data_IF_882202858489
#
_entry.id   IF_882202858489
#
_cell.length_a   1.000
_cell.length_b   1.000
_cell.length_c   1.000
_cell.angle_alpha   90.00
_cell.angle_beta   90.00
_cell.angle_gamma   90.00
#
_symmetry.space_group_name_H-M   'P 1'
#
loop_
_entity.id
_entity.type
_entity.pdbx_description
1 polymer ?
#
# COMPACT_ATOMS: atom_id res chain seq x y z
N UNK A 1 -5.63 -3.26 -20.04
CA UNK A 1 -4.88 -2.18 -19.16
C UNK A 1 -4.10 -1.50 -19.70
N UNK A 2 -4.42 -0.09 -18.68
CA UNK A 2 -3.68 1.10 -19.53
C UNK A 2 -2.49 1.61 -18.47
N UNK A 3 -1.61 2.12 -19.61
CA UNK A 3 -0.71 2.95 -19.23
C UNK A 3 -0.46 4.35 -19.06
N UNK A 4 -0.18 4.92 -18.35
CA UNK A 4 -0.31 6.42 -17.49
C UNK A 4 0.76 6.49 -16.91
N UNK A 5 0.54 7.61 -16.23
CA UNK A 5 1.53 8.85 -15.28
C UNK A 5 -0.20 8.42 -14.15
N UNK A 6 0.08 7.80 -13.03
CA UNK A 6 -0.87 8.49 -11.71
C UNK A 6 -1.23 9.99 -11.40
N UNK A 7 -0.21 10.59 -11.55
CA UNK A 7 -0.64 12.32 -11.35
C UNK A 7 -1.48 12.92 -12.52
N UNK A 8 -1.82 11.70 -13.51
CA UNK A 8 -2.65 12.58 -14.35
C UNK A 8 -4.57 11.51 -14.52
N UNK A 9 -3.88 10.52 -13.29
CA UNK A 9 -5.09 10.41 -13.64
C UNK A 9 -6.68 10.50 -13.65
N UNK A 10 -6.80 11.90 -13.23
CA UNK A 10 -8.00 12.45 -13.41
C UNK A 10 -8.65 12.69 -15.17
N UNK A 11 -7.26 12.98 -15.81
CA UNK A 11 -7.37 13.08 -17.36
C UNK A 11 -8.21 11.48 -18.29
N UNK A 12 -7.33 10.04 -17.32
CA UNK A 12 -7.41 9.42 -17.81
C UNK A 12 -8.33 8.27 -17.53
N UNK A 13 -9.29 8.58 -16.42
CA UNK A 13 -10.66 7.90 -16.06
C UNK A 13 -11.48 8.95 -15.36
N UNK A 14 -12.67 8.44 -15.06
CA UNK A 14 -13.72 9.29 -14.95
C UNK A 14 -13.95 9.23 -12.99
N UNK A 15 -14.03 10.25 -12.55
CA UNK A 15 -14.00 9.83 -10.74
C UNK A 15 -15.84 9.21 -10.71
N UNK A 16 -15.21 8.65 -8.88
CA UNK A 16 -16.02 7.99 -8.45
C UNK A 16 -16.49 6.42 -9.35
N UNK A 17 -15.84 6.19 -9.87
CA UNK A 17 -16.12 4.73 -10.75
C UNK A 17 -15.82 3.46 -10.63
N UNK A 18 -15.08 3.62 -9.51
CA UNK A 18 -14.53 2.36 -8.34
C UNK A 18 -15.19 1.98 -7.21
N UNK A 19 -15.60 0.87 -6.84
CA UNK A 19 -15.64 0.16 -5.36
C UNK A 19 -14.31 -0.09 -4.74
N UNK A 20 -13.49 -0.03 -5.66
CA UNK A 20 -12.11 -1.09 -5.03
C UNK A 20 -10.89 -0.48 -5.62
N UNK A 21 -10.05 0.33 -5.19
CA UNK A 21 -8.70 0.59 -5.71
C UNK A 21 -7.63 0.18 -4.49
N UNK A 22 -6.47 -1.23 -5.29
CA UNK A 22 -5.74 -1.46 -4.60
C UNK A 22 -4.14 -1.05 -5.46
N UNK A 23 -3.28 -0.49 -4.39
CA UNK A 23 -2.24 -0.44 -4.71
C UNK A 23 -0.54 -1.22 -3.93
N UNK A 24 0.09 -1.17 -4.73
CA UNK A 24 1.42 -1.51 -3.73
C UNK A 24 2.49 -0.84 -4.25
N UNK A 25 2.55 0.28 -3.52
CA UNK A 25 3.51 1.33 -4.22
C UNK A 25 4.85 0.78 -3.73
N UNK A 26 6.06 1.75 -4.02
CA UNK A 26 6.96 1.22 -4.01
C UNK A 26 7.77 1.50 -2.20
N UNK A 27 8.53 0.36 -1.60
CA UNK A 27 8.71 0.88 -0.53
C UNK A 27 9.17 1.84 0.30
N UNK A 28 10.44 1.99 -0.89
CA UNK A 28 11.53 3.37 -0.41
C UNK A 28 10.79 4.73 -0.66
N UNK A 29 10.93 5.41 0.56
CA UNK A 29 10.85 7.05 0.51
C UNK A 29 11.76 7.25 -0.88
N UNK A 30 11.56 8.53 -1.53
CA UNK A 30 12.03 9.66 -2.62
C UNK A 30 13.66 10.02 -1.76
N UNK A 31 14.60 9.33 -1.87
CA UNK A 31 15.86 9.85 -1.11
C UNK A 31 16.58 8.77 0.32
N UNK A 32 15.97 7.87 0.08
CA UNK A 32 16.40 6.79 1.12
C UNK A 32 17.59 5.73 0.47
N UNK A 33 18.28 6.43 0.22
CA UNK A 33 19.36 5.82 -0.73
C UNK A 33 19.85 4.61 0.35
N UNK A 34 19.32 3.24 -0.12
CA UNK A 34 19.91 1.64 0.06
C UNK A 34 21.25 1.82 -1.68
N UNK A 35 21.68 2.32 -1.78
CA UNK A 35 23.35 2.34 -2.63
C UNK A 35 23.73 0.88 -3.07
N UNK A 36 23.22 0.10 -4.04
CA UNK A 36 24.34 -0.17 -4.60
C UNK A 36 24.77 0.57 -5.27
N UNK A 37 26.20 -0.22 -5.94
CA UNK A 37 27.68 0.71 -6.58
C UNK A 37 27.36 1.09 -7.55
N UNK A 38 27.62 2.72 -8.07
CA UNK A 38 27.89 3.49 -8.78
C UNK A 38 26.98 3.60 -10.17
N UNK A 39 26.64 2.71 -10.66
CA UNK A 39 25.42 2.87 -12.08
C UNK A 39 23.85 2.84 -11.48
N UNK A 40 23.49 2.68 -10.02
CA UNK A 40 22.45 3.28 -9.90
C UNK A 40 22.53 4.22 -9.27
N UNK A 41 23.42 4.79 -9.26
CA UNK A 41 23.18 7.04 -8.93
C UNK A 41 22.61 7.29 -9.72
N UNK A 42 22.70 7.25 -11.15
CA UNK A 42 22.16 8.11 -12.31
C UNK A 42 20.61 7.40 -12.30
N UNK A 43 20.65 6.10 -12.12
CA UNK A 43 19.07 5.37 -11.77
C UNK A 43 18.36 6.23 -11.04
N UNK A 44 18.75 6.37 -9.81
CA UNK A 44 18.20 6.59 -8.73
C UNK A 44 18.00 8.03 -8.75
N UNK A 45 18.36 9.22 -9.13
CA UNK A 45 17.66 10.50 -9.80
C UNK A 45 16.94 10.78 -10.53
N UNK A 46 17.09 9.73 -11.69
CA UNK A 46 15.57 10.00 -12.55
C UNK A 46 14.78 9.11 -11.97
N UNK A 47 14.96 8.27 -11.09
CA UNK A 47 13.67 7.47 -10.52
C UNK A 47 13.06 8.31 -9.27
N UNK A 48 13.92 9.18 -8.79
CA UNK A 48 12.91 9.66 -7.61
C UNK A 48 12.57 11.35 -8.13
N UNK A 49 13.12 11.44 -9.49
CA UNK A 49 11.91 12.69 -9.63
C UNK A 49 10.66 11.76 -10.54
N UNK A 50 10.56 10.36 -10.59
CA UNK A 50 9.52 10.12 -11.53
C UNK A 50 8.43 8.92 -10.37
N UNK A 51 8.78 8.96 -9.00
CA UNK A 51 8.44 8.41 -8.09
C UNK A 51 7.07 9.42 -7.23
N UNK A 52 5.85 8.45 -7.60
CA UNK A 52 4.72 8.79 -7.18
C UNK A 52 4.74 8.75 -5.20
N UNK A 53 4.42 10.30 -4.57
CA UNK A 53 4.59 10.22 -3.31
C UNK A 53 3.42 9.24 -2.98
N UNK A 54 3.35 8.86 -2.00
CA UNK A 54 2.42 8.29 -0.89
C UNK A 54 0.78 9.18 -1.23
N UNK A 55 1.09 10.49 -0.85
CA UNK A 55 0.02 11.64 -1.23
C UNK A 55 -0.88 11.34 -2.30
N UNK A 56 0.17 11.34 -3.64
CA UNK A 56 -0.51 11.55 -4.75
C UNK A 56 -1.32 10.09 -5.10
N UNK A 57 -1.56 8.75 -4.47
CA UNK A 57 -1.60 7.54 -4.56
C UNK A 57 -2.82 7.60 -4.01
N UNK A 58 -3.03 8.11 -2.58
CA UNK A 58 -4.20 8.33 -1.86
C UNK A 58 -5.19 9.43 -2.83
N UNK A 59 -4.52 10.18 -2.99
CA UNK A 59 -5.43 11.72 -3.76
C UNK A 59 -5.85 10.66 -5.17
N UNK A 60 -5.07 10.09 -6.06
CA UNK A 60 -5.48 8.93 -6.85
C UNK A 60 -6.86 8.15 -6.67
N UNK A 61 -6.68 7.71 -5.53
CA UNK A 61 -7.27 6.43 -4.88
C UNK A 61 -8.62 6.86 -5.06
N UNK A 62 -8.99 7.80 -4.38
CA UNK A 62 -9.57 9.28 -3.74
C UNK A 62 -10.55 9.25 -5.17
N UNK A 63 -9.72 10.03 -6.33
CA UNK A 63 -10.65 10.45 -6.97
C UNK A 63 -11.14 9.24 -7.63
N UNK A 64 -10.85 8.20 -7.94
CA UNK A 64 -11.49 6.92 -7.72
C UNK A 64 -12.60 6.11 -7.47
N UNK A 65 -12.73 6.33 -6.31
CA UNK A 65 -13.70 5.70 -5.60
C UNK A 65 -15.07 6.12 -5.27
N UNK A 66 -15.31 5.43 -5.51
CA UNK A 66 -17.15 6.00 -5.34
C UNK A 66 -16.97 6.04 -3.69
N UNK A 67 -18.46 6.61 -3.21
CA UNK A 67 -18.68 6.70 -1.94
C UNK A 67 -18.74 5.81 -1.62
N UNK A 68 -17.88 5.15 0.07
CA UNK A 68 -18.14 3.66 0.74
C UNK A 68 -17.14 3.34 -0.13
N UNK A 69 -16.69 3.35 -1.07
CA UNK A 69 -15.30 2.43 -1.65
C UNK A 69 -14.46 2.43 -1.07
N UNK A 70 -13.53 1.23 -1.38
CA UNK A 70 -11.86 0.73 -0.51
C UNK A 70 -11.02 0.99 -1.12
N UNK A 71 -9.87 1.12 -0.65
CA UNK A 71 -9.11 1.80 -0.58
C UNK A 71 -7.61 0.91 -0.18
N UNK A 72 -7.14 -0.16 -0.99
CA UNK A 72 -6.34 -1.36 -0.01
C UNK A 72 -4.63 -1.21 -0.30
N UNK A 73 -3.48 -1.06 0.38
CA UNK A 73 -2.65 -1.00 0.41
C UNK A 73 -1.60 -1.65 1.25
N UNK A 74 -0.27 -2.00 0.58
CA UNK A 74 0.48 -2.48 1.48
C UNK A 74 1.92 -1.67 1.50
N UNK A 75 2.71 -1.85 2.78
CA UNK A 75 4.07 -1.11 2.87
C UNK A 75 5.00 -1.12 3.94
N UNK A 76 5.90 -0.53 4.55
CA UNK A 76 6.36 -0.88 5.43
C UNK A 76 5.99 -0.36 6.89
N UNK A 77 6.63 -1.25 7.71
CA UNK A 77 6.25 -0.33 9.13
C UNK A 77 6.33 0.83 8.90
N UNK A 78 7.97 1.31 9.03
CA UNK A 78 8.58 2.84 9.13
C UNK A 78 7.56 3.76 8.81
N UNK A 79 6.69 3.59 7.44
CA UNK A 79 5.98 4.20 6.90
C UNK A 79 4.38 4.52 7.18
N UNK A 80 3.99 3.54 8.26
CA UNK A 80 2.96 3.41 9.07
C UNK A 80 2.18 5.13 9.38
N UNK A 81 2.77 5.56 9.56
CA UNK A 81 2.33 6.87 10.11
C UNK A 81 2.04 7.80 8.52
N UNK A 82 2.93 8.31 7.86
CA UNK A 82 2.42 8.68 6.85
C UNK A 82 1.55 7.98 5.73
N UNK A 83 1.46 7.28 6.04
CA UNK A 83 0.24 6.21 5.20
C UNK A 83 -1.00 6.83 5.52
N UNK A 84 -1.21 6.46 7.04
CA UNK A 84 -2.27 6.53 7.54
C UNK A 84 -2.51 8.48 7.86
N UNK A 85 -1.88 9.81 7.69
CA UNK A 85 -1.89 10.85 7.42
C UNK A 85 -2.32 10.40 6.17
N UNK A 86 -1.40 10.57 5.03
CA UNK A 86 -2.06 10.52 3.92
C UNK A 86 -3.48 9.98 3.08
N UNK A 87 -3.85 8.87 3.61
CA UNK A 87 -5.23 8.63 3.58
C UNK A 87 -6.49 9.37 4.25
N UNK A 88 -6.18 9.73 5.31
CA UNK A 88 -7.10 10.95 5.90
C UNK A 88 -6.88 12.20 5.54
N UNK A 89 -5.57 13.16 5.10
CA UNK A 89 -5.92 13.94 4.12
C UNK A 89 -6.49 13.76 2.57
N UNK A 90 -6.68 13.14 1.79
CA UNK A 90 -7.63 12.30 0.58
C UNK A 90 -8.79 12.04 1.20
N UNK A 91 -9.18 12.17 2.21
CA UNK A 91 -10.82 11.68 2.74
C UNK A 91 -11.07 9.80 2.61
N UNK A 92 -10.01 8.82 2.80
CA UNK A 92 -9.87 8.07 2.87
C UNK A 92 -9.46 7.32 4.60
N UNK A 93 -10.38 7.33 5.45
CA UNK A 93 -10.28 6.90 6.59
C UNK A 93 -10.24 5.50 6.82
N UNK A 94 -9.09 5.41 7.43
CA UNK A 94 -8.25 4.10 7.66
C UNK A 94 -9.43 3.36 8.46
N UNK A 95 -9.78 2.01 8.27
CA UNK A 95 -11.23 1.73 8.97
C UNK A 95 -10.51 -0.14 9.37
N UNK A 96 -9.14 -0.90 8.42
CA UNK A 96 -8.54 -1.78 9.36
C UNK A 96 -7.08 -1.75 8.65
N UNK A 97 -6.04 -2.56 10.00
CA UNK A 97 -4.83 -2.83 9.51
C UNK A 97 -4.43 -4.12 9.70
N UNK A 98 -3.47 -4.54 8.93
CA UNK A 98 -3.03 -6.20 9.45
C UNK A 98 -1.55 -6.15 8.99
N UNK A 99 -1.22 -6.56 10.24
CA UNK A 99 0.33 -6.79 10.36
C UNK A 99 0.55 -8.27 9.24
N UNK A 100 2.06 -7.83 8.63
CA UNK A 100 2.75 -9.14 7.79
C UNK A 100 3.81 -9.65 8.38
N UNK A 101 4.15 -10.93 9.45
CA UNK A 101 5.39 -11.31 9.81
C UNK A 101 5.66 -12.76 8.85
N UNK A 102 6.91 -12.89 8.86
CA UNK A 102 7.64 -14.21 8.79
C UNK A 102 6.84 -15.27 9.50
N UNK A 103 7.25 -15.22 11.06
CA UNK A 103 6.44 -16.38 12.13
C UNK A 103 6.31 -15.02 13.28
N UNK A 104 5.77 -16.27 14.22
CA UNK A 104 5.19 -14.82 15.12
C UNK A 104 5.68 -14.25 15.73
N UNK A 105 7.34 -14.95 16.24
CA UNK A 105 8.32 -14.42 16.93
C UNK A 105 9.08 -13.50 15.93
N UNK A 106 8.72 -13.26 14.85
CA UNK A 106 9.50 -12.46 14.28
C UNK A 106 8.83 -10.75 13.79
N UNK A 107 9.45 -9.81 14.18
CA UNK A 107 9.17 -8.38 14.03
C UNK A 107 8.05 -8.43 12.80
N UNK A 108 6.85 -7.33 12.50
CA UNK A 108 6.52 -7.24 11.55
C UNK A 108 7.19 -6.27 10.07
N UNK A 109 7.23 -6.82 8.80
CA UNK A 109 7.89 -6.44 7.84
C UNK A 109 7.30 -5.40 6.96
N UNK A 110 5.65 -5.77 6.91
CA UNK A 110 4.82 -5.09 6.02
C UNK A 110 3.65 -4.75 6.92
N UNK A 111 2.71 -3.74 6.66
CA UNK A 111 1.18 -4.04 6.70
C UNK A 111 0.33 -3.77 5.43
N UNK A 112 -0.48 -4.17 5.78
CA UNK A 112 -1.90 -4.28 4.99
C UNK A 112 -3.18 -3.24 5.73
N UNK A 113 -3.33 -2.01 5.11
CA UNK A 113 -4.43 -1.20 5.50
C UNK A 113 -5.61 -0.60 4.41
N UNK A 114 -6.67 -0.88 5.04
CA UNK A 114 -7.46 -0.42 4.09
C UNK A 114 -7.93 0.67 5.18
N UNK A 115 -8.29 1.81 3.77
CA UNK A 115 -9.40 2.93 4.36
C UNK A 115 -10.15 2.67 3.74
N UNK A 116 -11.40 3.61 3.79
CA UNK A 116 -12.85 3.49 3.10
C UNK A 116 -13.57 5.08 3.23
N UNK A 117 -13.55 5.48 1.53
CA UNK A 117 -14.12 6.66 1.27
C UNK A 117 -15.28 7.65 2.00
N UNK A 118 -14.99 8.57 2.65
CA UNK A 118 -16.21 9.06 3.57
C UNK A 118 -16.55 8.47 4.79
N UNK A 119 -15.61 7.42 5.23
CA UNK A 119 -16.34 7.25 6.15
C UNK A 119 -16.04 7.67 7.71
N UNK A 120 -16.78 7.42 7.99
CA UNK A 120 -16.15 8.17 10.35
C UNK A 120 -15.13 7.49 10.52
N UNK A 121 -14.36 7.98 11.72
CA UNK A 121 -13.04 7.66 11.85
C UNK A 121 -13.06 6.03 12.97
N UNK A 122 -12.36 5.18 12.64
CA UNK A 122 -12.95 4.20 13.81
C UNK A 122 -11.79 2.88 13.11
N UNK A 123 -10.25 2.80 13.50
CA UNK A 123 -9.18 1.51 13.02
C UNK A 123 -9.64 0.29 13.62
N UNK A 124 -9.77 -0.84 13.30
CA UNK A 124 -9.61 -2.26 13.45
C UNK A 124 -8.46 -2.95 13.18
N UNK A 125 -7.91 -3.30 14.33
CA UNK A 125 -6.51 -4.09 14.12
C UNK A 125 -6.69 -5.30 14.04
N UNK A 126 -6.39 -5.81 12.94
CA UNK A 126 -6.68 -7.86 12.36
C UNK A 126 -5.06 -8.09 13.30
N UNK A 127 -5.89 -9.64 13.60
CA UNK A 127 -4.85 -10.44 13.46
C UNK A 127 -3.58 -10.82 12.95
N UNK A 128 -2.33 -10.65 13.17
CA UNK A 128 -1.22 -10.62 12.35
C UNK A 128 -1.40 -11.94 10.81
N UNK A 129 -0.49 -11.59 9.80
CA UNK A 129 -0.66 -12.65 8.82
C UNK A 129 0.52 -13.21 9.06
N UNK A 130 0.94 -14.10 9.44
CA UNK A 130 1.66 -15.13 9.61
C UNK A 130 2.24 -15.81 8.07
N UNK A 131 3.13 -15.52 7.64
CA UNK A 131 3.65 -15.96 6.36
C UNK A 131 4.19 -17.51 6.02
N UNK A 132 4.55 -17.95 6.90
CA UNK A 132 5.62 -19.39 7.71
C UNK A 132 5.40 -20.01 8.91
N UNK A 133 5.05 -21.36 8.53
CA UNK A 133 5.14 -22.04 9.69
C UNK A 133 6.91 -22.26 10.13
N UNK A 134 6.83 -23.16 11.46
CA UNK A 134 8.51 -23.18 12.27
C UNK A 134 8.94 -24.29 10.97
N UNK A 135 8.52 -24.86 10.08
CA UNK A 135 9.52 -25.91 9.16
C UNK A 135 9.82 -24.77 8.07
N UNK A 136 9.19 -23.47 7.93
CA UNK A 136 9.53 -22.62 6.53
C UNK A 136 8.51 -23.23 5.42
N UNK A 137 8.13 -23.74 5.93
CA UNK A 137 6.82 -23.85 4.41
C UNK A 137 5.66 -22.54 4.75
N UNK A 138 4.44 -22.33 4.03
CA UNK A 138 3.77 -21.59 3.79
C UNK A 138 2.74 -22.07 5.36
N UNK A 139 1.95 -20.89 5.79
CA UNK A 139 1.45 -20.93 6.74
C UNK A 139 -0.28 -21.49 5.89
N UNK A 140 -0.95 -22.02 6.70
CA UNK A 140 -2.61 -22.10 5.91
C UNK A 140 -3.35 -21.73 5.18
N UNK A 141 -3.58 -20.16 6.15
CA UNK A 141 -3.71 -18.99 5.54
C UNK A 141 -3.02 -18.23 4.07
N UNK A 142 -1.55 -18.41 4.40
CA UNK A 142 -0.83 -18.06 2.62
C UNK A 142 -1.26 -18.90 1.88
N UNK A 143 -1.44 -20.27 1.92
CA UNK A 143 -1.50 -20.99 1.08
C UNK A 143 -3.34 -21.22 0.57
N UNK A 144 -3.47 -20.58 1.25
CA UNK A 144 -5.53 -20.46 0.81
C UNK A 144 -5.30 -19.25 0.09
N UNK A 145 -4.77 -17.93 0.35
CA UNK A 145 -4.49 -16.69 -0.55
C UNK A 145 -4.03 -17.11 -1.92
N UNK A 146 -2.40 -18.04 -2.23
CA UNK A 146 -1.77 -18.47 -3.41
C UNK A 146 -2.52 -19.33 -4.02
N UNK A 147 -4.05 -20.05 -3.42
CA UNK A 147 -4.49 -21.41 -4.02
C UNK A 147 -3.40 -22.75 -4.24
N UNK A 148 -2.57 -22.70 -3.29
CA UNK A 148 -1.46 -23.93 -2.92
C UNK A 148 -2.47 -24.97 -2.08
N UNK A 149 -2.65 -25.86 -2.89
CA UNK A 149 -3.16 -27.48 -2.00
C UNK A 149 -2.18 -27.53 -1.71
#
# INVERSE_FOLDING_TARGET
>A
PLRGDLREIRTLLPAHSFRLVTCNPPYFPAGSGYLCPEDSRRRARHEQEESCTIGEVCDAAAWLLQYGGRFCLCQRPERLTDVLLAMRQAGLEPKRLRWVQQRPEKAPWLFLVEGKAGAKPGLTMEPPLIVENADGSYSDEMKRIYHIV
#
